data_IF_741365997711
#
_entry.id   IF_741365997711
#
_cell.length_a   1.000
_cell.length_b   1.000
_cell.length_c   1.000
_cell.angle_alpha   90.00
_cell.angle_beta   90.00
_cell.angle_gamma   90.00
#
_symmetry.space_group_name_H-M   'P 1'
#
loop_
_entity.id
_entity.type
_entity.pdbx_description
1 polymer ?
#
# COMPACT_ATOMS: atom_id res chain seq x y z
N UNK A 1 -32.73 27.21 47.56
CA UNK A 1 -31.14 27.25 48.34
C UNK A 1 -30.42 25.76 48.31
N UNK A 2 -29.98 25.40 48.02
CA UNK A 2 -29.85 23.74 48.45
C UNK A 2 -28.11 23.46 48.24
N UNK A 3 -27.48 23.99 49.16
CA UNK A 3 -26.24 23.06 49.16
C UNK A 3 -25.96 21.46 49.51
N UNK A 4 -25.88 21.22 48.32
CA UNK A 4 -25.77 19.70 47.64
C UNK A 4 -23.80 19.32 48.14
N UNK A 5 -23.85 18.81 49.11
CA UNK A 5 -22.47 18.28 49.35
C UNK A 5 -22.02 17.28 48.73
N UNK A 6 -20.61 17.49 48.78
CA UNK A 6 -19.81 16.18 47.86
C UNK A 6 -19.79 14.98 48.63
N UNK A 7 -20.51 14.68 47.92
CA UNK A 7 -20.51 12.66 48.33
C UNK A 7 -18.94 12.09 48.21
N UNK A 8 -17.54 12.03 48.78
CA UNK A 8 -16.26 11.92 48.65
C UNK A 8 -16.65 10.42 48.21
N UNK A 9 -16.85 9.50 47.29
CA UNK A 9 -16.89 8.55 46.63
C UNK A 9 -15.02 8.03 46.70
N UNK A 10 -14.93 7.36 47.72
CA UNK A 10 -13.49 6.91 47.91
C UNK A 10 -13.94 5.57 47.06
N UNK A 11 -13.22 5.17 45.80
CA UNK A 11 -13.23 4.55 45.00
C UNK A 11 -12.00 3.62 45.28
N UNK A 12 -12.34 2.13 45.67
CA UNK A 12 -11.41 1.18 46.01
C UNK A 12 -10.49 0.63 44.70
N UNK A 13 -9.19 1.49 44.13
CA UNK A 13 -8.18 1.69 43.25
C UNK A 13 -7.26 0.01 43.52
N UNK A 14 -8.19 -0.84 43.76
CA UNK A 14 -7.17 -2.47 44.17
C UNK A 14 -7.99 -3.34 42.99
N UNK A 15 -8.48 -3.38 41.86
CA UNK A 15 -7.88 -4.14 40.79
C UNK A 15 -7.68 -3.36 39.17
N UNK A 16 -6.76 -4.13 38.77
CA UNK A 16 -5.91 -4.72 38.40
C UNK A 16 -5.28 -5.14 38.28
N UNK A 17 -4.04 -5.23 39.25
CA UNK A 17 -2.16 -5.24 38.95
C UNK A 17 -2.33 -6.69 38.26
N UNK A 18 -2.40 -6.89 36.79
CA UNK A 18 -2.24 -7.93 36.04
C UNK A 18 -0.07 -8.01 36.00
N UNK A 19 0.32 -8.57 36.52
CA UNK A 19 1.42 -8.56 37.21
C UNK A 19 2.56 -8.58 35.59
N UNK A 20 2.97 -7.25 35.52
CA UNK A 20 3.64 -6.45 35.25
C UNK A 20 4.47 -6.99 33.89
N UNK A 21 5.42 -8.36 34.24
CA UNK A 21 6.13 -9.76 33.67
C UNK A 21 5.15 -10.39 32.24
N UNK A 22 3.85 -10.71 32.87
CA UNK A 22 2.84 -11.29 31.86
C UNK A 22 2.57 -9.50 30.72
N UNK A 23 2.03 -8.48 30.81
CA UNK A 23 1.95 -7.90 29.58
C UNK A 23 2.92 -7.44 29.36
N UNK A 24 4.71 -7.08 29.61
CA UNK A 24 5.67 -7.12 28.79
C UNK A 24 5.83 -8.60 27.60
N UNK A 25 5.16 -9.64 28.53
CA UNK A 25 5.40 -10.77 27.29
C UNK A 25 4.31 -10.53 26.47
N UNK A 26 2.93 -10.01 26.51
CA UNK A 26 2.27 -9.81 25.35
C UNK A 26 2.85 -8.87 24.31
N UNK A 27 3.79 -7.76 24.82
CA UNK A 27 4.18 -6.47 24.28
C UNK A 27 5.43 -7.17 23.14
N UNK A 28 6.19 -7.52 23.66
CA UNK A 28 6.96 -8.50 22.90
C UNK A 28 6.27 -9.44 22.00
N UNK A 29 5.82 -10.30 22.23
CA UNK A 29 4.78 -11.46 21.47
C UNK A 29 4.14 -10.67 20.14
N UNK A 30 3.29 -9.49 20.76
CA UNK A 30 2.33 -8.90 19.74
C UNK A 30 3.06 -7.85 18.86
N UNK A 31 4.79 -6.90 18.93
CA UNK A 31 5.77 -6.41 18.29
C UNK A 31 6.64 -7.74 17.48
N UNK A 32 6.66 -8.89 17.81
CA UNK A 32 7.24 -10.12 17.11
C UNK A 32 6.02 -10.68 16.27
N UNK A 33 5.20 -10.96 16.42
CA UNK A 33 3.83 -11.53 15.24
C UNK A 33 3.96 -9.98 14.72
N UNK A 34 3.83 -8.80 14.50
CA UNK A 34 3.60 -7.94 13.75
C UNK A 34 4.82 -8.04 12.50
N UNK A 35 6.24 -7.79 13.17
CA UNK A 35 7.41 -8.09 12.48
C UNK A 35 7.44 -9.37 11.65
N UNK A 36 6.82 -10.07 12.16
CA UNK A 36 6.71 -11.78 11.20
C UNK A 36 5.78 -11.43 10.20
N UNK A 37 4.81 -10.83 10.70
CA UNK A 37 3.25 -10.56 9.38
C UNK A 37 3.97 -10.15 8.55
N UNK A 38 4.63 -8.82 8.64
CA UNK A 38 5.20 -7.61 7.89
C UNK A 38 6.13 -8.39 7.24
N UNK A 39 6.87 -8.93 7.55
CA UNK A 39 7.59 -9.60 6.29
C UNK A 39 7.38 -10.81 6.32
N UNK A 40 6.61 -11.32 6.22
CA UNK A 40 5.78 -11.89 5.64
C UNK A 40 4.67 -11.70 4.60
N UNK A 41 4.34 -10.42 4.48
CA UNK A 41 3.65 -9.85 3.54
C UNK A 41 4.36 -9.24 2.59
N UNK A 42 5.32 -8.95 3.33
CA UNK A 42 6.96 -8.36 2.09
C UNK A 42 6.70 -9.00 1.55
N UNK A 43 7.11 -10.63 2.09
CA UNK A 43 8.03 -11.72 1.27
C UNK A 43 6.73 -12.23 0.57
N UNK A 44 5.80 -12.47 0.50
CA UNK A 44 4.84 -13.08 -0.23
C UNK A 44 4.65 -11.78 -1.21
N UNK A 45 4.67 -10.20 -1.20
CA UNK A 45 4.66 -9.53 -2.44
C UNK A 45 5.63 -10.07 -3.35
N UNK A 46 7.07 -9.96 -2.61
CA UNK A 46 8.25 -9.92 -3.38
C UNK A 46 8.09 -11.22 -4.07
N UNK A 47 8.03 -12.68 -3.44
CA UNK A 47 7.91 -13.68 -4.16
C UNK A 47 6.39 -13.61 -5.46
N UNK A 48 5.18 -13.10 -5.47
CA UNK A 48 4.51 -12.69 -5.88
C UNK A 48 4.94 -11.83 -7.57
N UNK A 49 5.62 -11.22 -7.11
CA UNK A 49 6.51 -10.05 -8.12
C UNK A 49 7.13 -11.16 -8.79
N UNK A 50 7.92 -11.78 -7.80
CA UNK A 50 8.85 -12.65 -8.46
C UNK A 50 8.44 -13.73 -9.50
N UNK A 51 7.46 -14.52 -9.45
CA UNK A 51 6.33 -15.45 -10.16
C UNK A 51 6.03 -14.64 -11.19
N UNK A 52 5.71 -13.54 -11.18
CA UNK A 52 5.22 -12.84 -12.35
C UNK A 52 6.04 -12.39 -13.48
N UNK A 53 7.73 -12.21 -12.80
CA UNK A 53 8.76 -11.61 -13.88
C UNK A 53 9.48 -13.37 -14.82
N UNK A 54 9.20 -14.45 -13.80
CA UNK A 54 9.66 -15.72 -14.27
C UNK A 54 8.83 -16.27 -15.11
N UNK A 55 7.24 -15.79 -14.76
CA UNK A 55 6.22 -16.29 -16.00
C UNK A 55 6.39 -15.57 -17.21
N UNK A 56 7.26 -14.21 -17.42
CA UNK A 56 6.84 -13.67 -18.55
C UNK A 56 8.33 -13.97 -19.08
N UNK A 57 9.40 -14.15 -18.28
CA UNK A 57 10.68 -15.26 -18.68
C UNK A 57 10.79 -15.90 -19.31
N UNK A 58 9.77 -17.38 -18.61
CA UNK A 58 9.19 -18.68 -19.64
C UNK A 58 8.54 -18.55 -20.93
N UNK A 59 7.48 -17.52 -21.14
CA UNK A 59 6.75 -17.28 -22.57
C UNK A 59 8.01 -16.54 -23.66
N UNK A 60 9.19 -15.38 -23.00
CA UNK A 60 10.09 -15.23 -23.92
C UNK A 60 10.85 -16.37 -24.49
N UNK A 61 10.90 -17.19 -23.82
CA UNK A 61 11.95 -18.40 -24.51
C UNK A 61 11.00 -19.57 -25.32
N UNK A 62 10.08 -19.46 -24.98
CA UNK A 62 9.07 -20.65 -26.03
C UNK A 62 9.52 -19.96 -27.12
N UNK A 63 9.01 -19.39 -27.29
CA UNK A 63 8.53 -17.86 -28.82
C UNK A 63 9.52 -17.81 -29.53
N UNK A 64 10.92 -17.95 -28.44
CA UNK A 64 12.12 -18.06 -29.27
C UNK A 64 13.01 -19.91 -29.73
N UNK A 65 12.82 -20.53 -28.93
CA UNK A 65 12.76 -22.23 -29.77
C UNK A 65 11.56 -22.49 -30.94
N UNK A 66 11.10 -22.02 -30.95
CA UNK A 66 9.89 -22.58 -32.59
C UNK A 66 10.23 -21.50 -33.51
N UNK A 67 11.42 -20.24 -33.13
CA UNK A 67 11.55 -19.64 -35.02
C UNK A 67 12.81 -20.25 -35.12
N UNK A 68 13.73 -21.12 -34.15
CA UNK A 68 14.91 -21.87 -34.27
C UNK A 68 14.77 -23.24 -35.16
N UNK A 69 13.86 -24.36 -35.00
CA UNK A 69 13.35 -25.13 -35.84
C UNK A 69 13.20 -24.98 -36.91
N UNK A 70 12.34 -24.16 -37.35
CA UNK A 70 12.21 -23.71 -38.53
C UNK A 70 13.57 -23.29 -39.47
N UNK A 71 14.42 -22.68 -39.16
CA UNK A 71 15.02 -22.63 -40.25
C UNK A 71 16.24 -23.63 -40.25
N UNK A 72 16.39 -24.52 -39.69
CA UNK A 72 17.17 -25.56 -39.79
C UNK A 72 16.21 -27.19 -40.89
N UNK A 73 14.99 -27.19 -40.69
CA UNK A 73 14.52 -28.10 -41.68
C UNK A 73 14.26 -27.82 -43.15
N UNK A 74 15.08 -26.88 -43.32
CA UNK A 74 14.71 -26.45 -45.11
C UNK A 74 16.52 -26.80 -45.72
N UNK A 75 16.78 -27.47 -44.72
CA UNK A 75 18.41 -27.56 -45.96
C UNK A 75 18.48 -29.09 -46.54
N UNK A 76 17.49 -29.48 -47.53
CA UNK A 76 17.21 -30.29 -48.63
C UNK A 76 16.60 -29.99 -49.67
N UNK A 77 17.01 -28.75 -50.78
CA UNK A 77 16.78 -29.17 -52.32
C UNK A 77 17.29 -28.51 -52.94
N UNK A 78 18.09 -28.81 -54.41
CA UNK A 78 18.99 -28.74 -55.20
C UNK A 78 18.59 -27.42 -55.89
N UNK A 79 20.23 -26.58 -56.22
CA UNK A 79 20.24 -25.64 -57.25
C UNK A 79 19.31 -25.40 -58.03
N UNK A 80 19.02 -24.14 -58.28
CA UNK A 80 17.96 -23.24 -59.02
C UNK A 80 18.53 -22.05 -59.10
N UNK A 81 18.96 -21.84 -59.99
CA UNK A 81 19.30 -20.08 -59.97
C UNK A 81 18.22 -19.31 -60.35
N UNK A 82 18.47 -17.99 -59.69
CA UNK A 82 17.88 -17.05 -59.74
C UNK A 82 18.56 -15.78 -58.87
N UNK A 83 18.97 -14.64 -59.58
CA UNK A 83 19.43 -13.38 -59.13
C UNK A 83 18.09 -12.27 -59.00
N UNK A 84 17.98 -11.53 -57.85
CA UNK A 84 17.45 -10.78 -57.57
C UNK A 84 17.07 -10.47 -56.16
N UNK A 85 17.39 -9.56 -55.65
CA UNK A 85 16.94 -8.69 -54.54
C UNK A 85 17.34 -9.28 -52.78
N UNK A 86 18.15 -8.75 -52.72
CA UNK A 86 18.69 -9.24 -51.38
C UNK A 86 19.50 -8.19 -50.87
N UNK A 87 18.17 -7.44 -50.27
CA UNK A 87 17.86 -5.60 -49.80
C UNK A 87 16.84 -5.25 -48.60
N UNK A 88 15.68 -6.37 -48.29
CA UNK A 88 14.85 -6.17 -47.28
C UNK A 88 15.21 -6.41 -45.62
N UNK A 89 15.97 -7.47 -45.88
CA UNK A 89 15.45 -8.16 -44.94
C UNK A 89 16.62 -8.29 -43.16
N UNK A 90 17.21 -7.40 -43.27
CA UNK A 90 18.31 -6.62 -42.19
C UNK A 90 17.15 -5.40 -41.45
N UNK A 91 16.25 -4.97 -42.14
CA UNK A 91 15.52 -4.12 -40.94
C UNK A 91 14.35 -4.36 -40.17
N UNK A 92 13.76 -5.57 -39.82
CA UNK A 92 13.00 -6.32 -39.65
C UNK A 92 13.82 -7.20 -37.74
N UNK A 93 15.67 -7.16 -38.14
CA UNK A 93 15.98 -7.77 -36.66
C UNK A 93 16.45 -6.74 -36.16
N UNK A 94 15.89 -5.21 -36.03
CA UNK A 94 16.90 -4.14 -35.51
C UNK A 94 15.10 -3.93 -34.63
N UNK A 95 14.02 -4.45 -34.89
CA UNK A 95 12.61 -4.08 -33.80
C UNK A 95 12.33 -5.06 -32.57
N UNK A 96 13.21 -5.74 -32.66
CA UNK A 96 12.90 -7.08 -32.09
C UNK A 96 13.46 -7.04 -30.46
N UNK A 97 14.62 -6.14 -29.94
CA UNK A 97 15.84 -5.79 -28.99
C UNK A 97 14.96 -4.73 -28.29
N UNK A 98 13.62 -4.75 -28.07
CA UNK A 98 13.33 -3.28 -27.42
C UNK A 98 11.74 -4.04 -26.55
N UNK A 99 11.74 -5.22 -26.37
CA UNK A 99 11.13 -5.98 -25.15
C UNK A 99 11.18 -6.41 -23.51
N UNK A 100 12.66 -6.31 -23.49
CA UNK A 100 13.16 -6.59 -22.46
C UNK A 100 13.00 -5.09 -21.47
N UNK A 101 11.73 -4.18 -21.67
CA UNK A 101 11.42 -3.35 -20.54
C UNK A 101 10.83 -3.93 -19.41
N UNK A 102 10.73 -5.02 -18.83
CA UNK A 102 10.08 -5.47 -17.62
C UNK A 102 11.16 -5.41 -16.40
N UNK A 103 12.08 -4.98 -16.59
CA UNK A 103 13.18 -4.80 -15.37
C UNK A 103 12.02 -3.14 -14.95
N UNK A 104 12.49 -2.06 -15.73
CA UNK A 104 12.33 -0.70 -15.24
C UNK A 104 11.36 -0.53 -14.23
N UNK A 105 9.73 -1.44 -15.09
CA UNK A 105 8.76 -0.95 -14.79
C UNK A 105 8.20 -1.20 -13.24
N UNK A 106 9.02 -2.23 -12.70
CA UNK A 106 9.06 -3.07 -11.33
C UNK A 106 9.49 -2.34 -9.91
N UNK A 107 10.69 -1.42 -10.24
CA UNK A 107 11.39 -0.31 -9.53
C UNK A 107 10.60 0.26 -8.51
N UNK A 108 9.72 0.98 -9.02
CA UNK A 108 8.45 1.91 -7.95
C UNK A 108 8.13 1.49 -7.13
N UNK A 109 7.23 -0.02 -7.83
CA UNK A 109 6.75 -0.99 -6.65
C UNK A 109 7.45 -1.57 -5.62
N UNK A 110 8.93 -1.48 -6.05
CA UNK A 110 9.51 -2.03 -4.74
C UNK A 110 9.79 -1.18 -3.62
N UNK A 111 9.99 -0.01 -4.35
CA UNK A 111 10.01 1.31 -3.54
C UNK A 111 9.14 1.56 -2.71
N UNK A 112 7.90 1.81 -3.32
CA UNK A 112 6.64 1.99 -2.47
C UNK A 112 6.38 0.99 -1.22
N UNK A 113 6.87 -0.47 -1.90
CA UNK A 113 6.33 -1.49 -1.11
C UNK A 113 7.81 -1.28 0.62
N UNK A 114 9.14 -1.02 0.53
CA UNK A 114 9.79 -0.46 1.38
C UNK A 114 9.22 0.55 1.97
N UNK A 115 8.98 2.14 1.72
CA UNK A 115 8.07 2.95 2.04
C UNK A 115 6.75 2.35 3.03
N UNK A 116 6.17 1.56 2.59
CA UNK A 116 4.86 0.89 3.41
C UNK A 116 5.55 0.10 4.73
N UNK A 117 6.36 -0.87 4.51
CA UNK A 117 6.81 -1.55 5.48
C UNK A 117 7.39 -0.33 6.62
N UNK A 118 8.21 0.64 6.51
CA UNK A 118 9.34 1.51 7.16
C UNK A 118 7.95 1.94 7.84
N UNK A 119 6.89 2.92 7.32
CA UNK A 119 5.60 3.50 8.09
C UNK A 119 5.18 2.50 8.74
N UNK A 120 5.10 1.19 8.38
CA UNK A 120 4.24 0.19 9.19
C UNK A 120 5.32 -0.08 10.43
N UNK A 121 6.51 -0.22 11.02
CA UNK A 121 7.32 -0.05 11.47
C UNK A 121 7.10 0.74 12.32
N UNK A 122 7.25 2.24 11.60
CA UNK A 122 7.47 3.33 12.97
C UNK A 122 5.98 3.49 13.32
N UNK A 123 4.87 3.23 12.61
CA UNK A 123 3.39 3.16 13.48
C UNK A 123 3.63 2.37 14.50
N UNK A 124 4.22 0.88 14.34
CA UNK A 124 4.11 0.18 15.71
C UNK A 124 5.15 0.31 16.42
N UNK A 125 6.61 0.74 16.43
CA UNK A 125 6.89 2.16 17.49
C UNK A 125 6.19 2.49 18.17
N UNK A 126 5.43 3.92 17.36
CA UNK A 126 4.70 4.54 18.11
C UNK A 126 3.84 4.19 19.12
N UNK A 127 3.02 2.92 18.72
CA UNK A 127 1.97 2.23 19.55
C UNK A 127 2.62 1.66 20.72
N UNK A 128 4.14 1.10 20.76
CA UNK A 128 5.16 0.39 21.79
C UNK A 128 4.95 1.91 22.81
N UNK A 129 5.25 2.97 22.51
CA UNK A 129 5.79 4.34 23.15
C UNK A 129 4.36 4.69 23.63
N UNK A 130 3.27 4.46 23.06
CA UNK A 130 1.92 4.84 23.85
C UNK A 130 1.75 4.28 25.65
N UNK A 131 2.22 2.58 25.32
CA UNK A 131 1.66 1.35 26.20
C UNK A 131 3.05 1.79 27.43
N UNK A 132 3.93 1.94 26.34
CA UNK A 132 4.91 2.33 27.91
C UNK A 132 5.19 3.54 28.51
N UNK A 133 4.35 4.36 27.87
CA UNK A 133 4.30 5.60 28.60
C UNK A 133 3.34 5.53 29.74
N UNK A 134 2.10 4.84 29.02
CA UNK A 134 0.72 5.13 30.37
C UNK A 134 1.43 4.18 31.68
N UNK A 135 2.24 3.42 31.67
CA UNK A 135 2.92 2.74 32.77
C UNK A 135 3.68 3.43 33.72
N UNK A 136 4.87 4.44 32.72
CA UNK A 136 5.71 5.05 33.61
C UNK A 136 5.03 6.51 34.04
N UNK A 137 3.85 6.67 33.85
CA UNK A 137 3.43 8.15 33.93
C UNK A 137 4.59 9.26 33.36
N UNK A 138 5.76 9.07 32.68
CA UNK A 138 5.94 10.19 32.08
C UNK A 138 5.25 10.90 30.71
N UNK A 139 4.91 12.01 31.38
CA UNK A 139 3.71 12.64 30.31
C UNK A 139 4.69 13.05 28.83
N UNK A 140 4.25 12.22 27.85
CA UNK A 140 4.79 12.68 26.31
C UNK A 140 3.48 13.40 26.10
N UNK A 141 4.18 14.19 25.37
CA UNK A 141 3.48 15.46 24.86
C UNK A 141 1.96 14.65 23.55
N UNK A 142 1.19 14.08 24.19
CA UNK A 142 -0.32 13.39 23.71
C UNK A 142 -0.01 13.94 22.07
N UNK A 143 -0.13 15.28 21.81
CA UNK A 143 -0.07 15.90 20.49
C UNK A 143 0.80 15.56 19.41
N UNK A 144 1.86 15.27 19.61
CA UNK A 144 3.18 15.38 18.49
C UNK A 144 2.69 13.64 18.55
N UNK A 145 2.46 12.64 19.83
CA UNK A 145 1.99 11.72 19.60
C UNK A 145 0.97 11.16 18.54
N UNK A 146 -0.83 11.72 18.82
CA UNK A 146 -1.22 11.65 17.40
C UNK A 146 -0.74 11.75 16.17
N UNK A 147 -0.50 13.11 16.28
CA UNK A 147 -0.12 13.73 14.66
C UNK A 147 0.86 12.59 14.06
N UNK A 148 2.15 12.29 14.68
CA UNK A 148 2.98 10.82 14.02
C UNK A 148 1.74 9.61 13.84
N UNK A 149 1.38 9.53 15.18
CA UNK A 149 0.33 8.00 14.16
C UNK A 149 -0.37 8.36 13.26
N UNK A 150 -1.17 9.29 13.37
CA UNK A 150 -2.22 9.86 12.10
C UNK A 150 -1.35 9.92 10.75
N UNK A 151 -0.80 10.84 10.60
CA UNK A 151 0.72 11.30 9.27
C UNK A 151 1.21 9.53 9.26
N UNK A 152 1.75 9.15 9.96
CA UNK A 152 2.27 7.79 9.58
C UNK A 152 1.04 6.58 9.08
N UNK A 153 0.10 6.32 9.54
CA UNK A 153 -1.43 5.71 9.06
C UNK A 153 -1.71 6.03 7.89
N UNK A 154 -1.81 7.18 7.47
CA UNK A 154 -1.97 8.03 6.24
C UNK A 154 -1.10 7.67 5.23
N UNK A 155 0.09 7.60 5.80
CA UNK A 155 1.14 7.84 4.66
C UNK A 155 1.16 6.39 4.33
N UNK A 156 1.13 5.29 5.70
CA UNK A 156 1.11 4.04 5.28
C UNK A 156 -0.04 3.31 3.97
N UNK A 157 -0.81 3.41 4.47
CA UNK A 157 -2.13 3.89 3.25
C UNK A 157 -2.18 3.86 2.11
N UNK A 158 -1.53 5.28 1.91
CA UNK A 158 -1.24 6.00 0.59
C UNK A 158 0.05 4.66 -0.11
N UNK A 159 0.91 4.61 0.28
CA UNK A 159 2.17 3.95 -0.04
C UNK A 159 1.13 2.27 -1.00
N UNK A 160 0.32 1.40 0.48
CA UNK A 160 -0.65 0.22 0.18
C UNK A 160 -0.77 1.00 -1.47
N UNK A 161 -1.80 1.70 -1.18
CA UNK A 161 -3.23 1.98 -2.35
C UNK A 161 -2.30 1.79 -3.45
N UNK A 162 -1.20 2.94 -3.30
CA UNK A 162 -0.40 3.08 -4.41
C UNK A 162 -0.21 2.25 -5.18
N UNK A 163 0.23 0.90 -4.53
CA UNK A 163 1.36 -0.23 -4.89
C UNK A 163 0.15 -1.32 -5.48
N UNK A 164 -1.18 -0.95 -5.14
CA UNK A 164 -1.85 -1.69 -5.57
C UNK A 164 -2.18 -1.12 -7.21
N UNK A 165 -2.34 0.05 -6.97
CA UNK A 165 -2.49 0.78 -8.31
C UNK A 165 -1.66 0.54 -9.18
N UNK A 166 -0.39 0.63 -8.50
CA UNK A 166 0.43 0.08 -9.67
C UNK A 166 0.32 -0.94 -10.54
N UNK A 167 -0.04 -1.81 -9.14
CA UNK A 167 -0.11 -3.41 -9.80
C UNK A 167 -1.48 -3.81 -11.13
N UNK A 168 -2.43 -2.89 -10.83
CA UNK A 168 -3.61 -3.25 -12.16
C UNK A 168 -3.46 -1.77 -13.26
N UNK A 169 -2.29 -1.64 -12.78
CA UNK A 169 -1.39 -0.67 -14.22
C UNK A 169 -1.01 -1.73 -15.26
N UNK A 170 0.23 -2.54 -14.24
CA UNK A 170 1.26 -3.42 -14.64
C UNK A 170 -0.25 -4.34 -15.39
N UNK A 171 -1.04 -4.91 -15.13
CA UNK A 171 -2.17 -5.68 -15.77
C UNK A 171 -2.86 -5.37 -16.71
N UNK A 172 -3.31 -4.37 -16.71
CA UNK A 172 -3.92 -3.55 -17.60
C UNK A 172 -2.89 -3.74 -18.82
N UNK A 173 -1.91 -3.31 -19.06
CA UNK A 173 -0.93 -3.01 -19.82
C UNK A 173 -0.93 -4.14 -20.43
N UNK A 174 -1.07 -5.00 -20.07
CA UNK A 174 -0.70 -6.33 -20.63
C UNK A 174 -1.08 -6.96 -21.95
N UNK A 175 -0.50 -7.50 -22.94
CA UNK A 175 -0.64 -7.03 -24.30
C UNK A 175 -1.87 -7.73 -24.51
N UNK A 176 -2.52 -9.09 -24.04
CA UNK A 176 -4.06 -9.76 -23.99
C UNK A 176 -5.08 -9.01 -23.67
N UNK A 177 -4.97 -7.85 -22.93
CA UNK A 177 -5.90 -7.00 -22.47
C UNK A 177 -5.80 -5.64 -23.33
N UNK A 178 -4.92 -5.24 -23.84
CA UNK A 178 -4.48 -4.12 -24.92
C UNK A 178 -5.86 -3.66 -25.34
N UNK A 179 -6.78 -4.90 -25.74
CA UNK A 179 -8.22 -4.02 -26.76
C UNK A 179 -9.26 -3.57 -25.45
N UNK A 180 -9.12 -3.65 -24.29
CA UNK A 180 -9.50 -3.22 -23.25
C UNK A 180 -8.69 -1.64 -23.11
N UNK A 181 -7.79 -1.55 -23.00
CA UNK A 181 -7.27 -0.37 -22.33
C UNK A 181 -7.52 0.83 -23.46
N UNK A 182 -8.48 1.41 -23.09
CA UNK A 182 -8.92 2.88 -24.10
C UNK A 182 -8.16 3.49 -23.63
N UNK A 183 -7.75 5.06 -24.00
CA UNK A 183 -7.24 6.51 -23.72
C UNK A 183 -7.78 6.92 -22.09
N UNK A 184 -9.25 6.66 -22.71
CA UNK A 184 -10.29 6.74 -21.35
C UNK A 184 -9.82 6.29 -19.98
N UNK A 185 -9.87 4.99 -19.79
CA UNK A 185 -9.31 4.07 -19.11
C UNK A 185 -7.93 4.64 -18.56
N UNK A 186 -7.32 4.93 -19.16
CA UNK A 186 -5.99 5.61 -18.58
C UNK A 186 -6.04 7.03 -17.92
N UNK A 187 -6.73 7.62 -18.67
CA UNK A 187 -6.67 8.77 -17.74
C UNK A 187 -7.79 8.62 -16.06
N UNK A 188 -8.93 7.91 -15.97
CA UNK A 188 -9.65 7.57 -15.38
C UNK A 188 -8.34 6.64 -14.17
N UNK A 189 -8.02 6.11 -14.83
CA UNK A 189 -6.69 5.41 -13.91
C UNK A 189 -6.06 6.63 -13.30
N UNK A 190 -5.07 7.55 -13.88
CA UNK A 190 -4.08 8.47 -13.36
C UNK A 190 -5.36 9.36 -12.15
N UNK A 191 -6.65 9.84 -12.70
CA UNK A 191 -7.45 10.49 -11.79
C UNK A 191 -7.50 9.66 -10.16
N UNK A 192 -7.64 8.60 -10.26
CA UNK A 192 -8.03 7.93 -9.21
C UNK A 192 -7.27 8.01 -8.02
N UNK A 193 -5.62 7.38 -8.64
CA UNK A 193 -4.17 7.97 -7.93
C UNK A 193 -4.26 8.88 -7.28
N UNK A 194 -4.55 10.16 -7.75
CA UNK A 194 -4.89 11.73 -7.63
C UNK A 194 -5.98 11.66 -6.40
N UNK A 195 -7.00 11.29 -7.14
CA UNK A 195 -8.41 11.07 -5.56
C UNK A 195 -7.63 10.77 -4.57
N UNK A 196 -7.32 9.76 -4.34
CA UNK A 196 -6.75 8.97 -3.01
C UNK A 196 -5.65 9.42 -2.48
N UNK A 197 -4.80 10.36 -3.09
CA UNK A 197 -3.54 10.84 -2.50
C UNK A 197 -3.75 11.66 -1.55
N UNK A 198 -5.32 12.51 -2.39
CA UNK A 198 -5.78 13.94 -2.58
C UNK A 198 -6.51 14.05 -1.15
N UNK A 199 -7.09 12.56 -1.34
CA UNK A 199 -8.33 12.44 -0.16
C UNK A 199 -7.56 12.19 0.85
N UNK A 200 -6.29 11.37 1.18
CA UNK A 200 -5.52 11.27 2.23
C UNK A 200 -4.71 12.26 3.29
N UNK A 201 -4.46 12.86 1.92
CA UNK A 201 -3.39 14.56 2.32
C UNK A 201 -5.17 15.25 3.41
N UNK A 202 -5.81 15.29 2.64
CA UNK A 202 -7.33 15.96 3.28
C UNK A 202 -7.89 15.37 4.66
N UNK A 203 -8.01 14.03 4.77
CA UNK A 203 -8.36 13.32 6.16
C UNK A 203 -7.47 13.63 6.97
N UNK A 204 -6.19 13.67 7.03
CA UNK A 204 -5.14 13.93 7.64
C UNK A 204 -5.10 15.11 8.37
N UNK A 205 -4.96 16.20 6.93
CA UNK A 205 -5.06 17.92 7.69
C UNK A 205 -7.01 17.81 8.62
N UNK A 206 -7.67 17.47 7.89
CA UNK A 206 -8.89 17.79 8.86
C UNK A 206 -9.27 16.88 9.99
N UNK A 207 -7.99 15.40 10.35
CA UNK A 207 -8.45 15.06 11.53
C UNK A 207 -7.12 15.79 12.67
N UNK A 208 -6.16 16.06 11.64
CA UNK A 208 -5.38 17.26 12.77
C UNK A 208 -5.83 18.46 13.26
N UNK A 209 -6.51 18.86 12.04
CA UNK A 209 -7.00 20.35 12.79
C UNK A 209 -8.44 20.03 13.73
N UNK A 210 -9.60 18.80 13.67
CA UNK A 210 -10.87 18.62 14.48
C UNK A 210 -10.33 18.27 15.39
N UNK A 211 -9.60 17.43 15.93
CA UNK A 211 -8.74 17.16 17.24
C UNK A 211 -7.41 17.63 17.99
N UNK A 212 -8.06 17.19 19.57
CA UNK A 212 -6.98 18.02 20.21
C UNK A 212 -6.80 17.02 21.18
N UNK A 213 -5.71 16.40 21.10
CA UNK A 213 -5.38 15.64 22.58
C UNK A 213 -5.16 16.49 24.03
N UNK A 214 -5.95 15.98 24.87
CA UNK A 214 -6.16 16.71 25.83
C UNK A 214 -5.04 15.69 27.35
N UNK A 215 -4.29 15.57 27.71
CA UNK A 215 -3.44 15.34 28.88
C UNK A 215 -4.68 14.82 30.19
N UNK A 216 -5.10 13.13 29.94
CA UNK A 216 -6.02 12.58 31.47
C UNK A 216 -5.01 11.74 32.06
N UNK A 217 -5.43 11.83 33.54
CA UNK A 217 -4.57 10.77 34.24
C UNK A 217 -4.93 9.27 33.43
N UNK A 218 -5.71 9.16 32.77
CA UNK A 218 -6.05 7.81 32.12
C UNK A 218 -5.69 7.74 30.94
N UNK A 219 -4.65 8.55 30.62
CA UNK A 219 -3.83 8.83 28.74
C UNK A 219 -4.06 10.08 28.50
N UNK A 220 -4.04 9.41 27.24
CA UNK A 220 -4.45 10.33 26.45
C UNK A 220 -5.78 10.50 25.66
N UNK A 221 -6.82 11.55 26.11
CA UNK A 221 -8.03 11.51 25.21
C UNK A 221 -8.26 12.41 24.09
N UNK A 222 -8.88 12.34 23.25
CA UNK A 222 -9.31 12.88 22.26
C UNK A 222 -10.10 13.81 22.49
N UNK A 223 -9.76 15.11 23.00
CA UNK A 223 -10.86 16.30 22.89
C UNK A 223 -11.58 16.74 21.41
N UNK A 224 -12.34 17.03 21.32
CA UNK A 224 -13.04 18.00 20.15
C UNK A 224 -13.00 19.33 20.05
N UNK A 225 -12.60 20.03 19.80
CA UNK A 225 -11.99 21.43 19.92
C UNK A 225 -12.59 22.00 19.14
N UNK A 226 -13.03 21.17 17.88
CA UNK A 226 -13.43 22.25 16.45
C UNK A 226 -14.94 22.32 16.72
N UNK A 227 -15.29 23.17 16.59
CA UNK A 227 -17.13 23.34 16.30
C UNK A 227 -17.68 22.75 14.97
N UNK A 228 -17.16 21.90 14.81
CA UNK A 228 -17.52 20.98 13.39
C UNK A 228 -18.79 20.65 13.93
N UNK A 229 -19.93 20.15 13.19
CA UNK A 229 -20.77 19.42 13.98
C UNK A 229 -19.86 17.68 13.61
N UNK A 230 -20.61 16.76 14.80
CA UNK A 230 -19.50 15.70 14.72
C UNK A 230 -20.05 14.96 13.83
N UNK A 231 -21.53 14.81 13.01
CA UNK A 231 -21.83 14.54 11.86
C UNK A 231 -21.39 14.59 10.92
N UNK A 232 -20.84 15.78 10.15
CA UNK A 232 -20.38 16.31 9.28
C UNK A 232 -18.67 15.57 9.54
N UNK A 233 -18.49 15.81 10.19
CA UNK A 233 -16.55 14.48 10.28
C UNK A 233 -16.97 13.48 9.85
N UNK A 234 -17.53 12.39 10.41
CA UNK A 234 -17.99 11.32 9.94
C UNK A 234 -18.45 11.07 8.77
N UNK A 235 -19.59 11.85 8.18
CA UNK A 235 -19.73 11.85 6.73
C UNK A 235 -18.50 11.90 5.86
N UNK A 236 -17.87 13.02 5.57
CA UNK A 236 -16.39 13.24 5.66
C UNK A 236 -15.91 11.69 5.82
N UNK A 237 -15.10 11.65 6.29
CA UNK A 237 -14.53 10.16 6.54
C UNK A 237 -14.85 9.11 6.06
N UNK A 238 -16.20 8.81 6.42
CA UNK A 238 -17.45 7.92 5.48
C UNK A 238 -17.09 7.63 3.94
N UNK A 239 -17.55 9.04 3.96
CA UNK A 239 -17.46 9.49 2.52
C UNK A 239 -16.38 9.16 1.12
N UNK A 240 -14.96 9.63 2.02
CA UNK A 240 -13.81 9.73 1.20
C UNK A 240 -12.95 8.27 1.92
N UNK A 241 -13.19 7.53 2.97
CA UNK A 241 -13.16 6.13 2.78
C UNK A 241 -13.94 5.23 2.16
N UNK A 242 -15.26 5.21 1.95
CA UNK A 242 -15.95 4.33 1.27
C UNK A 242 -16.06 4.68 0.14
N UNK A 243 -15.85 5.47 -0.33
CA UNK A 243 -15.67 5.94 -1.63
C UNK A 243 -14.23 6.00 -2.50
N UNK A 244 -13.06 5.50 -1.85
CA UNK A 244 -11.92 5.08 -2.35
C UNK A 244 -12.09 4.21 -2.42
N UNK A 245 -12.63 3.05 -1.33
CA UNK A 245 -12.30 1.79 -1.25
C UNK A 245 -13.61 1.07 -2.64
N UNK A 246 -14.61 1.45 -2.81
CA UNK A 246 -15.78 1.31 -3.87
C UNK A 246 -14.95 1.42 -5.41
N UNK A 247 -14.23 2.68 -5.33
CA UNK A 247 -13.50 3.01 -6.85
C UNK A 247 -12.62 1.91 -7.26
N UNK A 248 -11.57 1.78 -5.86
CA UNK A 248 -10.66 0.82 -6.54
C UNK A 248 -11.23 -0.55 -6.36
N UNK A 249 -12.38 -0.92 -5.76
CA UNK A 249 -12.92 -2.36 -6.13
C UNK A 249 -13.48 -1.93 -7.49
N UNK A 250 -14.11 -0.87 -7.80
CA UNK A 250 -15.23 -1.07 -9.45
C UNK A 250 -13.49 -1.32 -10.54
N UNK A 251 -12.32 -0.35 -10.53
CA UNK A 251 -11.08 -0.25 -10.64
C UNK A 251 -10.32 -1.87 -11.02
N UNK A 252 -10.87 -2.92 -9.81
CA UNK A 252 -10.43 -4.19 -9.50
C UNK A 252 -11.40 -4.84 -10.78
N UNK A 253 -12.33 -4.70 -10.74
CA UNK A 253 -13.72 -5.44 -11.12
C UNK A 253 -13.80 -5.64 -12.58
N UNK A 254 -13.65 -4.39 -13.05
CA UNK A 254 -13.38 -4.35 -14.83
C UNK A 254 -12.95 -5.06 -15.37
N UNK A 255 -11.09 -5.32 -15.00
CA UNK A 255 -10.80 -6.30 -16.14
C UNK A 255 -10.78 -7.93 -15.80
N UNK A 256 -12.05 -7.96 -14.84
CA UNK A 256 -12.28 -9.68 -14.26
C UNK A 256 -13.78 -9.87 -15.26
#
# INVERSE_FOLDING_TARGET
MSTEAPNNVTTPATAYALPYHTWMTYEVFSVLLSVIATYILASLLAYSVQQNIDFFKRRHLSTRSTKTERDVSGGHSSAGVERGQSVSSNRERGKRRRMDGTGKSARPLRVLCIFAAFFAVVRMAADQLELGTYYSGVRVNCKVYQVVVVITYSLCATCIYSALWFRLRIFLNHPVMNHLTTKKIGVVMWISLATIICSSLLNTLIFSLATTAVDSPEGCKLGVTAPIPSGIRYVILAFTSVGSQLLLLALFLYPL
#
